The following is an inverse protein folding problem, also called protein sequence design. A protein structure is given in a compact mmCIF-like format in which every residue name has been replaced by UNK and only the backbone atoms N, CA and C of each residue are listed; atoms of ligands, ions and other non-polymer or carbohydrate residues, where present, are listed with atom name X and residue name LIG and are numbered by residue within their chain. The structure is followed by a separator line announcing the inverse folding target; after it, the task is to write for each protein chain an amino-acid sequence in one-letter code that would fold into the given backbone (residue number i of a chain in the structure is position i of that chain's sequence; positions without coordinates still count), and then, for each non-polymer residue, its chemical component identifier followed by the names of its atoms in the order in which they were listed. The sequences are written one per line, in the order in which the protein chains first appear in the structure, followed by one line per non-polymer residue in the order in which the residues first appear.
data_IF_908532066010
#
_entry.id   IF_908532066010
#
_cell.length_a   1.000
_cell.length_b   1.000
_cell.length_c   1.000
_cell.angle_alpha   90.00
_cell.angle_beta   90.00
_cell.angle_gamma   90.00
#
_symmetry.space_group_name_H-M   'P 1'
#
loop_
_entity.id
_entity.type
_entity.pdbx_description
1 polymer ?
#
# COMPACT_ATOMS: atom_id res chain seq x y z
N UNK A 1 33.02 -4.74 26.57
CA UNK A 1 33.42 -3.54 24.97
C UNK A 1 32.96 -4.31 23.36
N UNK A 2 31.22 -3.49 23.61
CA UNK A 2 30.14 -3.76 22.32
C UNK A 2 30.33 -2.70 21.57
N UNK A 3 31.34 -2.63 20.23
CA UNK A 3 31.03 -1.28 19.45
C UNK A 3 30.97 -1.31 18.16
N UNK A 4 30.82 -2.60 17.80
CA UNK A 4 31.17 -2.84 16.68
C UNK A 4 29.77 -3.15 15.55
N UNK A 5 28.38 -2.89 15.85
CA UNK A 5 27.29 -3.36 15.08
C UNK A 5 26.45 -2.10 14.38
N UNK A 6 26.80 -0.93 15.32
CA UNK A 6 25.57 0.39 15.23
C UNK A 6 26.47 0.98 13.86
N UNK A 7 27.16 0.74 13.78
CA UNK A 7 27.77 1.49 12.50
C UNK A 7 27.29 0.74 11.29
N UNK A 8 26.78 -0.68 11.08
CA UNK A 8 26.57 -0.83 10.17
C UNK A 8 24.89 -1.30 9.22
N UNK A 9 24.33 -1.27 11.31
CA UNK A 9 23.00 -0.55 10.59
C UNK A 9 22.75 0.78 10.35
N UNK A 10 23.41 1.79 10.59
CA UNK A 10 23.61 3.18 9.84
C UNK A 10 23.87 3.55 8.40
N UNK A 11 24.62 2.65 8.06
CA UNK A 11 25.49 3.08 6.76
C UNK A 11 24.35 2.34 5.76
N UNK A 12 23.26 0.79 6.48
CA UNK A 12 22.67 0.33 5.58
C UNK A 12 21.33 1.04 5.20
N UNK A 13 21.21 1.72 6.27
CA UNK A 13 19.64 3.03 6.01
C UNK A 13 20.02 3.66 5.19
N UNK A 14 21.32 4.27 5.54
CA UNK A 14 21.88 5.02 3.92
C UNK A 14 21.65 5.15 2.87
N UNK A 15 21.94 3.90 2.86
CA UNK A 15 22.03 3.35 1.26
C UNK A 15 20.68 2.68 0.59
N UNK A 16 19.79 2.64 2.04
CA UNK A 16 18.13 2.35 1.08
C UNK A 16 17.70 4.10 1.18
N UNK A 17 18.33 4.88 1.97
CA UNK A 17 17.44 6.32 1.43
C UNK A 17 18.37 6.63 0.39
N UNK A 18 19.54 6.68 -0.02
CA UNK A 18 19.76 7.06 -1.31
C UNK A 18 19.15 6.01 -2.78
N UNK A 19 18.95 4.86 -2.47
CA UNK A 19 18.32 4.53 -3.73
C UNK A 19 16.96 4.53 -3.99
N UNK A 20 16.28 5.13 -3.02
CA UNK A 20 14.74 5.69 -3.03
C UNK A 20 14.78 7.06 -3.31
N UNK A 21 15.44 7.90 -3.04
CA UNK A 21 15.93 9.46 -3.51
C UNK A 21 15.35 9.38 -5.03
N UNK A 22 15.65 9.32 -5.64
CA UNK A 22 14.82 9.54 -6.84
C UNK A 22 13.10 8.84 -7.34
N UNK A 23 12.94 8.11 -6.30
CA UNK A 23 11.67 7.89 -6.18
C UNK A 23 10.63 8.80 -6.00
N UNK A 24 11.10 9.58 -4.81
CA UNK A 24 10.57 11.26 -3.63
C UNK A 24 10.79 12.33 -4.77
N UNK A 25 11.49 12.30 -5.13
CA UNK A 25 11.37 13.17 -6.59
C UNK A 25 10.25 14.03 -7.22
N UNK A 26 10.27 11.90 -8.14
CA UNK A 26 8.76 12.06 -8.82
C UNK A 26 7.86 12.40 -8.29
N UNK A 27 7.65 12.50 -6.83
CA UNK A 27 6.79 12.18 -6.47
C UNK A 27 5.77 13.96 -6.09
N UNK A 28 6.87 15.22 -5.65
CA UNK A 28 6.37 15.87 -5.69
C UNK A 28 6.39 17.21 -6.64
N UNK A 29 6.34 16.68 -8.15
CA UNK A 29 6.27 17.35 -9.15
C UNK A 29 5.41 17.84 -9.46
N UNK A 30 3.71 17.39 -8.95
CA UNK A 30 2.59 17.37 -9.35
C UNK A 30 2.01 18.38 -7.53
N UNK A 31 2.29 19.47 -7.59
CA UNK A 31 1.02 20.69 -7.39
C UNK A 31 0.46 21.82 -8.04
N UNK A 32 -0.36 22.08 -8.42
CA UNK A 32 -0.41 23.55 -8.19
C UNK A 32 -1.28 23.83 -10.03
N UNK A 33 -2.25 23.21 -10.65
CA UNK A 33 -3.29 24.42 -11.35
C UNK A 33 -4.89 24.00 -10.75
N UNK A 34 -5.30 24.56 -10.19
CA UNK A 34 -6.54 24.64 -10.14
C UNK A 34 -7.48 24.80 -11.46
N UNK A 35 -7.81 24.00 -11.93
CA UNK A 35 -8.65 24.03 -12.57
C UNK A 35 -10.59 23.90 -12.96
N UNK A 36 -11.49 24.28 -13.09
CA UNK A 36 -12.44 24.55 -13.28
C UNK A 36 -13.38 23.37 -12.89
N UNK A 37 -14.06 22.85 -11.72
CA UNK A 37 -15.06 21.36 -12.31
C UNK A 37 -16.30 22.34 -12.96
N UNK A 38 -16.00 21.29 -14.04
CA UNK A 38 -17.62 20.35 -14.62
C UNK A 38 -17.79 19.51 -15.60
N UNK A 39 -16.47 19.07 -16.58
CA UNK A 39 -17.08 18.67 -17.58
C UNK A 39 -16.47 16.76 -18.11
N UNK A 40 -15.82 16.64 -16.35
CA UNK A 40 -15.15 15.42 -16.42
C UNK A 40 -15.76 14.14 -15.46
N UNK A 41 -17.04 14.28 -15.53
CA UNK A 41 -17.82 12.93 -14.72
C UNK A 41 -18.42 12.00 -15.79
N UNK A 42 -18.27 12.48 -16.94
CA UNK A 42 -19.00 11.42 -17.96
C UNK A 42 -17.88 10.42 -18.81
N UNK A 43 -17.10 10.23 -18.61
CA UNK A 43 -16.11 9.63 -19.26
C UNK A 43 -15.49 8.60 -18.41
N UNK A 44 -15.26 8.50 -17.30
CA UNK A 44 -14.89 7.46 -15.98
C UNK A 44 -16.05 6.42 -15.95
N UNK A 45 -17.18 6.70 -16.74
CA UNK A 45 -18.88 5.31 -16.16
C UNK A 45 -18.53 4.70 -17.50
N UNK A 46 -17.93 5.23 -18.29
CA UNK A 46 -17.18 4.32 -19.41
C UNK A 46 -16.45 3.24 -19.44
N UNK A 47 -14.86 3.61 -18.86
CA UNK A 47 -14.13 2.29 -18.08
C UNK A 47 -14.32 1.84 -17.32
N UNK A 48 -15.46 2.09 -16.55
CA UNK A 48 -16.31 1.23 -15.19
C UNK A 48 -16.93 0.68 -16.27
N UNK A 49 -16.80 -0.44 -17.03
CA UNK A 49 -17.22 -1.33 -17.56
C UNK A 49 -18.04 -2.02 -16.10
N UNK A 50 -19.50 -1.98 -16.77
CA UNK A 50 -20.73 -3.04 -16.60
C UNK A 50 -20.25 -4.11 -15.21
N UNK A 51 -21.38 -3.73 -14.26
CA UNK A 51 -21.51 -5.07 -13.06
C UNK A 51 -21.58 -5.90 -14.19
N UNK A 52 -21.13 -7.27 -14.40
CA UNK A 52 -21.64 -8.33 -14.29
C UNK A 52 -22.02 -9.33 -13.07
N UNK A 53 -23.33 -9.11 -12.70
CA UNK A 53 -23.85 -9.80 -11.80
C UNK A 53 -23.60 -11.55 -13.26
N UNK A 54 -22.86 -12.10 -11.88
CA UNK A 54 -23.50 -13.63 -11.31
C UNK A 54 -22.24 -14.58 -10.98
N UNK A 55 -22.24 -14.78 -9.66
CA UNK A 55 -21.74 -16.12 -8.98
C UNK A 55 -20.47 -17.01 -9.52
N UNK A 56 -19.45 -16.73 -9.06
CA UNK A 56 -18.65 -18.23 -8.33
C UNK A 56 -17.50 -17.70 -7.35
N UNK A 57 -17.81 -18.22 -6.75
CA UNK A 57 -17.70 -18.67 -4.75
C UNK A 57 -16.13 -18.22 -4.66
N UNK A 58 -14.92 -18.01 -5.59
CA UNK A 58 -13.87 -17.52 -5.10
C UNK A 58 -13.32 -16.38 -5.53
N UNK A 59 -12.64 -15.91 -4.71
CA UNK A 59 -11.91 -14.27 -5.02
C UNK A 59 -10.65 -14.76 -6.11
N UNK A 60 -10.91 -13.76 -7.48
CA UNK A 60 -9.97 -13.39 -8.21
C UNK A 60 -8.15 -13.12 -7.57
N UNK A 61 -7.38 -14.13 -7.77
CA UNK A 61 -6.15 -14.12 -6.68
C UNK A 61 -5.26 -12.80 -7.38
N UNK A 62 -5.44 -12.64 -8.73
CA UNK A 62 -4.39 -11.67 -9.59
C UNK A 62 -5.20 -10.46 -8.77
N UNK A 63 -6.67 -10.23 -8.86
CA UNK A 63 -7.01 -8.99 -8.37
C UNK A 63 -6.79 -8.68 -6.72
N UNK A 64 -6.62 -9.51 -6.18
CA UNK A 64 -6.03 -9.66 -4.98
C UNK A 64 -4.51 -8.90 -4.67
N UNK A 65 -4.17 -9.81 -5.61
CA UNK A 65 -2.33 -9.06 -5.69
C UNK A 65 -2.38 -8.04 -5.68
N UNK A 66 -2.89 -7.44 -7.10
CA UNK A 66 -2.85 -6.36 -7.12
C UNK A 66 -3.40 -5.04 -6.19
N UNK A 67 -4.47 -5.56 -5.44
CA UNK A 67 -4.61 -4.62 -4.49
C UNK A 67 -3.64 -4.69 -3.61
N UNK A 68 -2.99 -5.65 -2.67
CA UNK A 68 -2.35 -6.24 -1.99
C UNK A 68 -0.65 -4.98 -2.66
N UNK A 69 -0.87 -5.27 -3.75
CA UNK A 69 0.84 -4.77 -3.63
C UNK A 69 0.46 -2.84 -3.72
N UNK A 70 -0.90 -2.60 -4.74
CA UNK A 70 -0.93 -1.43 -4.74
C UNK A 70 -1.21 -0.84 -2.92
N UNK A 71 -1.87 -1.26 -2.43
CA UNK A 71 -2.21 -0.59 -0.87
C UNK A 71 -1.54 -1.13 0.12
N UNK A 72 -1.55 -2.42 0.50
CA UNK A 72 -0.66 -2.77 1.55
C UNK A 72 0.90 -2.39 1.09
N UNK A 73 1.62 -2.73 0.23
CA UNK A 73 2.68 -2.53 0.35
C UNK A 73 3.33 -0.95 0.34
N UNK A 74 2.42 -0.30 0.14
CA UNK A 74 2.70 1.55 0.57
C UNK A 74 2.74 1.31 2.07
N UNK A 75 1.56 0.71 2.72
CA UNK A 75 1.21 0.73 3.68
C UNK A 75 2.39 0.34 4.62
N UNK A 76 3.06 -0.58 4.41
CA UNK A 76 4.22 -1.54 4.88
C UNK A 76 5.63 -0.60 5.00
N UNK A 77 5.85 0.20 3.78
CA UNK A 77 6.51 1.09 3.80
C UNK A 77 6.64 2.49 4.42
N UNK A 78 5.28 2.76 4.73
CA UNK A 78 4.82 4.22 5.63
C UNK A 78 4.95 3.67 7.12
N UNK A 79 4.49 2.52 7.44
CA UNK A 79 4.40 2.43 8.44
C UNK A 79 6.18 2.06 9.26
N UNK A 80 6.72 1.41 8.36
CA UNK A 80 8.21 0.97 8.44
C UNK A 80 8.99 2.44 8.58
N UNK A 81 8.23 3.37 7.92
CA UNK A 81 9.14 4.47 8.49
C UNK A 81 8.87 5.41 9.16
N UNK A 82 7.40 5.10 9.93
CA UNK A 82 7.29 6.36 10.47
C UNK A 82 6.84 5.65 11.95
N UNK A 83 6.75 4.52 12.36
CA UNK A 83 6.52 3.49 13.19
C UNK A 83 5.13 3.49 13.51
N UNK A 84 4.10 3.78 13.07
CA UNK A 84 3.12 4.43 13.27
C UNK A 84 1.77 3.37 12.96
N UNK A 85 0.85 3.60 13.44
CA UNK A 85 -0.41 2.49 12.13
C UNK A 85 -1.10 3.30 11.60
N UNK A 86 -0.74 2.08 10.74
CA UNK A 86 -1.49 2.70 8.95
C UNK A 86 -2.76 2.10 8.57
N UNK A 87 -3.86 2.50 8.37
CA UNK A 87 -5.16 2.09 8.09
C UNK A 87 -5.12 2.30 6.36
N UNK A 88 -5.89 0.62 5.91
CA UNK A 88 -6.17 0.31 4.58
C UNK A 88 -7.50 -0.11 4.44
N UNK A 89 -7.95 0.74 3.89
CA UNK A 89 -9.57 -0.07 3.60
C UNK A 89 -9.67 -1.08 2.15
N UNK A 90 -10.25 -2.24 2.36
CA UNK A 90 -10.75 -3.35 1.24
C UNK A 90 -11.37 -2.74 1.00
N UNK A 91 -12.18 -3.04 -0.44
CA UNK A 91 -13.19 -2.89 -1.50
C UNK A 91 -14.58 -3.89 -0.87
N UNK A 92 -14.12 -5.02 0.03
CA UNK A 92 -15.25 -6.27 0.67
C UNK A 92 -14.84 -6.55 1.27
N UNK A 93 -15.51 -7.32 2.38
CA UNK A 93 -15.15 -8.31 4.21
C UNK A 93 -14.34 -9.39 3.37
N UNK A 94 -14.27 -9.85 2.45
CA UNK A 94 -13.39 -11.11 2.29
C UNK A 94 -12.12 -10.97 1.45
N UNK A 95 -12.24 -9.90 1.21
CA UNK A 95 -10.66 -9.28 0.46
C UNK A 95 -10.03 -8.76 1.95
N UNK A 96 -11.05 -8.02 2.31
CA UNK A 96 -10.01 -7.81 4.35
C UNK A 96 -9.79 -8.50 4.63
N UNK A 97 -10.43 -9.76 5.08
CA UNK A 97 -9.86 -10.93 5.60
C UNK A 97 -8.26 -11.62 5.17
N UNK A 98 -8.29 -12.01 3.81
CA UNK A 98 -7.35 -12.09 2.87
C UNK A 98 -6.16 -11.34 2.99
N UNK A 99 -6.79 -10.12 3.32
CA UNK A 99 -5.10 -9.30 3.37
C UNK A 99 -4.57 -9.24 5.05
N UNK A 100 -5.66 -9.63 5.63
CA UNK A 100 -5.42 -9.51 7.30
C UNK A 100 -4.65 -10.54 7.48
N UNK A 101 -5.19 -12.08 6.88
CA UNK A 101 -4.31 -13.13 7.37
C UNK A 101 -3.09 -13.48 6.40
N UNK A 102 -2.44 -12.54 5.11
CA UNK A 102 -1.81 -12.39 4.80
C UNK A 102 -0.57 -11.80 5.62
N UNK A 103 -1.10 -10.50 5.91
CA UNK A 103 -0.44 -9.42 7.08
C UNK A 103 -0.04 -10.33 8.07
N UNK A 104 -0.78 -10.90 8.41
CA UNK A 104 -0.06 -12.14 10.23
C UNK A 104 0.53 -12.97 10.14
N UNK A 105 0.92 -13.45 8.55
CA UNK A 105 1.39 -14.42 7.99
C UNK A 105 3.03 -13.39 8.01
N UNK A 106 3.10 -12.17 7.11
CA UNK A 106 4.13 -12.10 6.89
C UNK A 106 4.68 -10.68 8.27
N UNK A 107 4.03 -10.49 9.33
CA UNK A 107 4.27 -9.85 10.54
C UNK A 107 5.31 -10.80 11.43
N UNK A 108 5.43 -12.33 11.18
CA UNK A 108 6.54 -13.60 11.52
C UNK A 108 7.67 -12.76 11.49
N UNK A 109 8.01 -12.61 10.09
CA UNK A 109 9.27 -12.09 9.44
C UNK A 109 9.32 -10.55 9.59
N UNK A 110 8.39 -9.43 9.02
CA UNK A 110 8.59 -8.25 9.01
C UNK A 110 7.42 -7.53 10.12
N UNK A 111 8.01 -6.74 11.61
CA UNK A 111 7.35 -6.16 12.81
C UNK A 111 6.20 -5.34 12.60
N UNK A 112 6.73 -4.97 11.48
CA UNK A 112 6.08 -3.31 11.20
C UNK A 112 4.71 -3.49 10.50
N UNK A 113 4.63 -4.60 10.27
CA UNK A 113 2.92 -5.26 9.14
C UNK A 113 1.98 -5.60 10.17
N UNK A 114 2.95 -5.25 11.55
CA UNK A 114 1.56 -5.02 12.84
C UNK A 114 1.09 -4.13 12.95
N UNK A 115 1.79 -3.13 12.36
CA UNK A 115 1.19 -1.43 12.47
C UNK A 115 0.23 -1.53 11.26
N UNK A 116 -0.15 -2.36 10.45
CA UNK A 116 -1.06 -1.99 9.58
C UNK A 116 -2.82 -2.83 10.22
N UNK A 117 -3.65 -1.43 9.99
CA UNK A 117 -4.94 -2.00 10.32
C UNK A 117 -6.19 -2.31 8.83
N UNK A 118 -6.21 -3.34 8.53
CA UNK A 118 -6.98 -3.38 7.97
C UNK A 118 -8.95 -3.18 7.69
N UNK A 119 -9.36 -2.58 7.35
CA UNK A 119 -11.20 -2.83 7.29
C UNK A 119 -11.82 -2.84 6.14
N UNK A 120 -13.29 -2.96 5.85
CA UNK A 120 -13.82 -3.16 4.62
C UNK A 120 -14.23 -2.04 4.61
N UNK A 121 -14.52 -1.26 3.49
CA UNK A 121 -15.77 -0.53 3.24
C UNK A 121 -17.20 -0.38 3.20
#
# INVERSE_FOLDING_TARGET
MPEKQDTSDAMRRRAFQTALAPLIAAGRGRKRRREPRSKRRFTLRRLLGRPAESSSTTPDPVRIAIIAINTVGRASVRAGWTGKTVEVAAADEQTAEILRAALAETAKSRPTDRLIQVHAL
#
